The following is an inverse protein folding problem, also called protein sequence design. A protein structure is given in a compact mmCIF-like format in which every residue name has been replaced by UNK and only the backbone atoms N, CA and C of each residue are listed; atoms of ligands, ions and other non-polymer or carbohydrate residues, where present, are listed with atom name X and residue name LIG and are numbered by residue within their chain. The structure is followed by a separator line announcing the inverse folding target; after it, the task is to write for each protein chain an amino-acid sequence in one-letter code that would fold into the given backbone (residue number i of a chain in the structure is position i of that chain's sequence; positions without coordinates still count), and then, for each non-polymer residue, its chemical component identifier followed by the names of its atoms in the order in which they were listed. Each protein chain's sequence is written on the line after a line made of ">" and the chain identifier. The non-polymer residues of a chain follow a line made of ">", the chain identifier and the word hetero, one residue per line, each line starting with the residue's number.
data_IF_084501477123
#
_entry.id   IF_084501477123
#
_cell.length_a   1.000
_cell.length_b   1.000
_cell.length_c   1.000
_cell.angle_alpha   90.00
_cell.angle_beta   90.00
_cell.angle_gamma   90.00
#
_symmetry.space_group_name_H-M   'P 1'
#
loop_
_entity.id
_entity.type
_entity.pdbx_description
1 polymer ?
#
# COMPACT_ATOMS: atom_id res chain seq x y z
N UNK A 1 -9.63 -24.27 -16.17
CA UNK A 1 -8.92 -23.46 -15.56
C UNK A 1 -8.32 -22.82 -14.19
N UNK A 2 -8.14 -23.53 -13.33
CA UNK A 2 -8.25 -23.72 -12.26
C UNK A 2 -6.72 -22.99 -11.29
N UNK A 3 -5.72 -22.54 -12.02
CA UNK A 3 -4.65 -22.45 -11.89
C UNK A 3 -5.01 -20.74 -11.96
N UNK A 4 -5.30 -19.99 -12.55
CA UNK A 4 -5.61 -18.01 -11.74
C UNK A 4 -6.67 -17.76 -11.20
N UNK A 5 -7.28 -18.44 -10.79
CA UNK A 5 -8.32 -17.82 -9.45
C UNK A 5 -7.86 -17.20 -8.50
N UNK A 6 -6.45 -17.58 -7.69
CA UNK A 6 -6.38 -16.81 -6.85
C UNK A 6 -5.46 -15.78 -6.90
N UNK A 7 -4.65 -15.77 -8.30
CA UNK A 7 -4.20 -14.45 -8.47
C UNK A 7 -5.56 -13.07 -9.00
N UNK A 8 -6.65 -13.66 -9.72
CA UNK A 8 -7.75 -12.80 -9.33
C UNK A 8 -8.62 -12.40 -8.39
N UNK A 9 -8.68 -13.30 -7.29
CA UNK A 9 -8.83 -13.02 -5.96
C UNK A 9 -7.49 -11.79 -5.12
N UNK A 10 -6.54 -12.34 -5.37
CA UNK A 10 -5.70 -10.99 -4.82
C UNK A 10 -5.64 -10.05 -5.62
N UNK A 11 -5.41 -10.28 -6.95
CA UNK A 11 -6.26 -8.18 -7.04
C UNK A 11 -7.29 -7.66 -7.23
N UNK A 12 -8.37 -8.37 -7.34
CA UNK A 12 -9.82 -7.98 -6.44
C UNK A 12 -9.01 -7.17 -4.84
N UNK A 13 -8.69 -7.87 -3.94
CA UNK A 13 -8.14 -7.59 -2.56
C UNK A 13 -7.67 -6.24 -2.79
N UNK A 14 -6.34 -6.37 -3.70
CA UNK A 14 -5.57 -5.18 -3.76
C UNK A 14 -6.05 -4.53 -4.38
N UNK A 15 -6.92 -4.27 -5.36
CA UNK A 15 -7.74 -2.52 -5.84
C UNK A 15 -8.69 -2.79 -4.75
N UNK A 16 -9.72 -3.40 -3.76
CA UNK A 16 -10.40 -2.98 -2.82
C UNK A 16 -9.42 -2.28 -1.75
N UNK A 17 -8.20 -2.85 -1.79
CA UNK A 17 -7.48 -2.10 -0.48
C UNK A 17 -6.60 -1.12 -0.98
N UNK A 18 -6.47 -0.65 -2.13
CA UNK A 18 -6.06 0.19 -2.27
C UNK A 18 -7.07 1.62 -3.03
N UNK A 19 -8.17 1.20 -3.59
CA UNK A 19 -9.16 2.22 -3.07
C UNK A 19 -10.10 3.04 -1.98
N UNK A 20 -9.49 1.74 -0.72
CA UNK A 20 -9.73 1.94 0.42
C UNK A 20 -8.55 3.00 0.85
N UNK A 21 -7.43 2.81 0.48
CA UNK A 21 -5.80 3.36 0.98
C UNK A 21 -5.89 4.87 0.20
N UNK A 22 -6.43 5.24 -1.03
CA UNK A 22 -6.87 6.13 -1.38
C UNK A 22 -7.83 6.96 -1.26
N UNK A 23 -9.10 6.58 -0.37
CA UNK A 23 -10.34 7.32 0.12
C UNK A 23 -9.65 7.77 1.19
N UNK A 24 -8.79 6.76 2.05
CA UNK A 24 -8.52 7.59 3.67
C UNK A 24 -7.35 8.83 3.24
N UNK A 25 -6.31 8.58 2.24
CA UNK A 25 -5.27 9.57 2.23
C UNK A 25 -6.01 10.76 1.59
N UNK A 26 -7.19 10.74 0.41
CA UNK A 26 -7.93 11.98 0.13
C UNK A 26 -8.56 12.48 1.41
N UNK A 27 -9.06 11.70 2.96
CA UNK A 27 -9.78 12.25 3.96
C UNK A 27 -8.48 13.13 4.51
N UNK A 28 -7.33 12.84 4.84
CA UNK A 28 -6.45 12.81 5.62
C UNK A 28 -5.37 13.70 5.17
N UNK A 29 -4.89 13.78 4.00
CA UNK A 29 -3.54 14.57 3.64
C UNK A 29 -4.29 15.96 2.65
N UNK A 30 -5.45 16.15 2.39
CA UNK A 30 -6.03 17.08 1.36
C UNK A 30 -6.09 18.23 1.80
N UNK A 31 -5.93 18.25 2.80
CA UNK A 31 -5.59 19.69 4.13
C UNK A 31 -4.09 19.81 4.50
N UNK A 32 -3.90 18.72 4.67
CA UNK A 32 -2.12 19.11 5.26
C UNK A 32 -0.86 18.35 4.69
N UNK A 33 -1.13 17.83 2.73
CA UNK A 33 -0.47 17.90 1.99
C UNK A 33 0.62 19.11 2.10
N UNK A 34 0.35 20.10 2.02
CA UNK A 34 1.63 21.18 1.86
C UNK A 34 2.32 21.03 2.87
N UNK A 35 2.08 21.10 4.01
CA UNK A 35 2.44 21.29 5.25
C UNK A 35 2.98 19.91 5.69
N UNK A 36 2.99 19.17 5.05
CA UNK A 36 3.55 17.46 5.43
C UNK A 36 4.86 17.62 4.65
N UNK A 37 4.83 18.29 3.35
CA UNK A 37 5.60 18.41 1.96
C UNK A 37 6.59 19.23 2.67
N UNK A 38 6.78 20.31 3.19
CA UNK A 38 6.91 21.49 3.88
C UNK A 38 8.04 21.23 4.83
N UNK A 39 7.32 20.52 6.09
CA UNK A 39 8.22 19.71 7.16
C UNK A 39 9.14 18.54 6.80
N UNK A 40 8.45 17.25 5.46
CA UNK A 40 9.56 16.36 5.44
C UNK A 40 11.05 17.44 4.83
N UNK A 41 10.57 18.07 3.63
CA UNK A 41 11.62 18.67 3.24
C UNK A 41 12.91 19.76 3.97
N UNK A 42 12.25 20.63 5.32
CA UNK A 42 12.75 21.04 5.73
C UNK A 42 13.59 20.08 6.94
N UNK A 43 13.10 18.90 7.55
CA UNK A 43 13.73 18.35 8.23
C UNK A 43 14.95 17.50 7.28
N UNK A 44 14.86 16.93 6.13
CA UNK A 44 15.41 16.54 5.05
C UNK A 44 16.87 17.37 4.90
N UNK A 45 16.32 18.27 4.63
CA UNK A 45 17.59 19.75 4.45
C UNK A 45 18.79 19.87 5.72
N UNK A 46 17.67 19.83 6.75
CA UNK A 46 18.35 19.88 7.92
C UNK A 46 19.19 18.38 8.77
N UNK A 47 19.01 17.62 8.21
CA UNK A 47 19.38 16.58 8.39
C UNK A 47 20.31 16.06 7.25
N UNK A 48 20.43 16.75 5.92
CA UNK A 48 21.58 16.83 5.12
C UNK A 48 23.12 17.86 5.17
N UNK A 49 22.60 18.63 6.49
CA UNK A 49 23.61 19.83 7.08
C UNK A 49 23.31 20.93 5.96
N UNK A 50 22.36 21.21 5.14
CA UNK A 50 22.16 22.49 5.03
C UNK A 50 22.22 23.69 5.84
N UNK A 51 22.04 24.76 5.44
CA UNK A 51 22.70 25.88 6.50
C UNK A 51 21.36 26.23 6.77
N UNK A 52 20.81 26.23 7.58
CA UNK A 52 18.94 26.73 8.00
C UNK A 52 18.65 27.84 7.48
N UNK A 53 19.70 28.84 7.01
CA UNK A 53 19.51 30.45 6.28
C UNK A 53 19.01 30.30 4.99
N UNK A 54 19.04 29.40 4.43
CA UNK A 54 18.82 28.93 2.73
C UNK A 54 17.36 27.39 3.13
N UNK A 55 17.74 27.45 3.94
CA UNK A 55 16.35 25.79 3.74
C UNK A 55 14.77 27.05 3.44
N UNK A 56 14.20 28.16 3.88
CA UNK A 56 12.84 28.29 3.37
C UNK A 56 12.98 28.74 2.15
N UNK A 57 13.52 29.12 1.78
CA UNK A 57 13.82 29.45 -0.02
C UNK A 57 13.76 27.50 -0.53
N UNK A 58 14.75 26.99 -0.18
CA UNK A 58 14.94 25.65 -1.21
C UNK A 58 13.54 25.13 -0.83
N UNK A 59 13.08 24.87 0.34
CA UNK A 59 11.71 24.26 0.42
C UNK A 59 10.56 25.09 -0.38
N UNK A 60 10.62 26.04 -0.40
CA UNK A 60 9.53 26.95 -1.26
C UNK A 60 9.31 26.42 -2.67
N UNK A 61 10.79 26.65 -2.79
CA UNK A 61 11.03 26.27 -4.54
C UNK A 61 10.26 24.17 -4.52
N UNK A 62 11.03 23.63 -3.85
CA UNK A 62 10.48 21.95 -3.57
C UNK A 62 8.82 21.98 -3.38
N UNK A 63 8.36 22.79 -2.83
CA UNK A 63 6.81 22.37 -2.36
C UNK A 63 6.09 22.69 -3.31
N UNK A 64 6.42 24.05 -4.32
CA UNK A 64 6.05 24.50 -5.35
C UNK A 64 6.27 23.64 -7.08
N UNK A 65 7.25 22.93 -6.75
CA UNK A 65 7.46 22.05 -7.75
C UNK A 65 7.03 20.82 -7.51
N UNK A 66 6.23 20.45 -7.05
CA UNK A 66 5.34 19.27 -5.91
C UNK A 66 4.11 19.06 -6.38
N UNK A 67 3.70 20.43 -6.24
CA UNK A 67 1.95 20.64 -6.46
C UNK A 67 1.31 19.72 -7.47
N UNK A 68 2.11 19.93 -8.45
CA UNK A 68 1.35 19.44 -9.76
C UNK A 68 1.51 17.82 -9.26
N UNK A 69 2.30 17.39 -8.87
CA UNK A 69 2.24 15.29 -8.24
C UNK A 69 1.26 15.23 -7.38
N UNK A 70 0.64 15.99 -6.43
CA UNK A 70 -0.38 16.47 -5.25
C UNK A 70 -1.95 15.77 -6.18
N UNK A 71 -2.21 15.53 -7.77
CA UNK A 71 -3.21 14.84 -8.06
C UNK A 71 -2.82 13.64 -8.19
N UNK A 72 -1.69 13.44 -8.39
CA UNK A 72 -1.70 11.87 -8.64
C UNK A 72 -1.88 11.02 -7.27
N UNK A 73 -2.06 11.47 -5.80
CA UNK A 73 -2.06 11.20 -4.69
C UNK A 73 -3.36 10.08 -4.84
N UNK A 74 -4.56 10.40 -4.98
CA UNK A 74 -5.53 9.49 -5.15
C UNK A 74 -5.49 8.70 -6.06
N UNK A 75 -5.33 8.17 -7.07
CA UNK A 75 -4.62 7.60 -7.80
C UNK A 75 -3.03 6.43 -7.80
N UNK A 76 -2.15 6.79 -7.01
CA UNK A 76 -1.40 5.87 -6.80
C UNK A 76 -1.64 5.04 -5.72
N UNK A 77 -2.13 4.69 -4.68
CA UNK A 77 -2.55 3.75 -4.27
C UNK A 77 -3.38 2.57 -4.68
N UNK A 78 -4.35 3.08 -5.70
CA UNK A 78 -5.08 2.07 -6.54
C UNK A 78 -3.89 1.46 -7.20
N UNK A 79 -3.16 2.07 -8.24
CA UNK A 79 -2.21 1.71 -8.80
C UNK A 79 -1.41 0.63 -8.45
N UNK A 80 -0.47 0.90 -7.27
CA UNK A 80 0.47 0.51 -6.27
C UNK A 80 -0.39 -1.37 -6.00
N UNK A 81 -1.22 -0.98 -5.32
CA UNK A 81 -2.17 -2.02 -4.80
C UNK A 81 -2.40 -3.27 -5.88
N UNK A 82 -2.89 -2.92 -6.85
CA UNK A 82 -3.28 -3.43 -8.31
C UNK A 82 -1.97 -4.61 -8.61
N UNK A 83 -0.39 -3.79 -8.46
CA UNK A 83 1.06 -4.19 -9.03
C UNK A 83 1.23 -5.45 -7.38
N UNK A 84 0.34 -5.41 -6.60
CA UNK A 84 1.32 -5.73 -5.10
C UNK A 84 0.08 -7.14 -4.97
N UNK A 85 -1.10 -6.43 -5.76
CA UNK A 85 -2.24 -7.71 -5.81
C UNK A 85 -1.44 -8.78 -7.13
N UNK A 86 -0.90 -8.30 -7.78
CA UNK A 86 -1.05 -9.33 -8.96
C UNK A 86 0.80 -10.13 -8.46
N UNK A 87 1.46 -9.24 -7.44
CA UNK A 87 2.89 -10.18 -7.46
C UNK A 87 2.39 -11.16 -6.20
N UNK A 88 1.68 -10.39 -5.09
CA UNK A 88 0.94 -11.49 -4.37
C UNK A 88 0.31 -12.64 -4.68
N UNK A 89 -0.71 -12.67 -5.99
CA UNK A 89 -1.33 -13.13 -6.40
C UNK A 89 -0.72 -14.44 -6.80
N UNK A 90 0.79 -14.34 -7.52
CA UNK A 90 1.41 -15.32 -7.52
C UNK A 90 2.07 -16.46 -6.41
N UNK A 91 2.39 -15.27 -5.43
CA UNK A 91 2.85 -15.93 -4.19
C UNK A 91 1.85 -16.96 -3.32
N UNK A 92 0.42 -16.54 -3.55
CA UNK A 92 -0.83 -16.93 -3.33
C UNK A 92 -0.97 -18.53 -3.50
N UNK A 93 -1.01 -18.12 -5.27
CA UNK A 93 -0.90 -19.41 -6.01
C UNK A 93 -0.31 -20.64 -5.63
N UNK A 94 0.96 -20.26 -5.62
CA UNK A 94 2.14 -20.92 -5.16
C UNK A 94 2.24 -21.72 -3.99
N UNK A 95 1.57 -20.86 -2.68
CA UNK A 95 1.59 -21.37 -1.18
C UNK A 95 0.07 -22.27 -1.20
N UNK A 96 -0.69 -21.89 -1.58
CA UNK A 96 -2.03 -23.11 -2.19
C UNK A 96 -1.56 -24.16 -2.34
N UNK A 97 -0.74 -24.36 -3.44
CA UNK A 97 -0.51 -25.13 -4.22
C UNK A 97 0.27 -26.56 -3.75
N UNK A 98 1.10 -25.56 -2.90
CA UNK A 98 2.10 -26.24 -2.04
C UNK A 98 1.58 -26.90 -0.46
N UNK A 99 0.61 -25.96 -0.03
CA UNK A 99 0.28 -26.37 1.42
C UNK A 99 -1.00 -26.86 1.41
N UNK A 100 -2.12 -27.08 0.40
CA UNK A 100 -3.17 -27.09 0.15
C UNK A 100 -4.66 -26.80 1.05
N UNK A 101 -3.79 -25.68 1.57
CA UNK A 101 -4.79 -25.14 3.00
C UNK A 101 -4.45 -23.71 2.38
N UNK A 102 -5.82 -22.88 1.76
CA UNK A 102 -6.22 -21.93 1.21
C UNK A 102 -6.26 -20.81 2.07
N UNK A 103 -6.91 -21.07 3.69
CA UNK A 103 -6.95 -20.18 4.71
C UNK A 103 -4.98 -19.44 4.95
N UNK A 104 -4.72 -20.70 5.47
CA UNK A 104 -3.19 -20.25 5.95
C UNK A 104 -2.01 -19.87 4.69
N UNK A 105 -1.82 -20.15 3.44
CA UNK A 105 -1.60 -19.47 2.10
C UNK A 105 -1.85 -18.17 2.29
N UNK A 106 -3.48 -17.50 2.25
CA UNK A 106 -3.68 -16.40 2.17
C UNK A 106 -3.13 -15.55 3.63
N UNK A 107 -2.74 -16.42 4.70
CA UNK A 107 -1.68 -15.14 5.83
C UNK A 107 -1.26 -15.68 5.43
N UNK A 108 -0.18 -16.22 5.08
CA UNK A 108 1.23 -16.36 5.14
C UNK A 108 1.11 -14.88 3.67
N UNK A 109 0.33 -15.14 2.72
CA UNK A 109 0.72 -14.43 1.23
C UNK A 109 0.60 -12.87 2.46
N UNK A 110 -0.29 -12.38 3.26
CA UNK A 110 -0.95 -11.48 3.53
C UNK A 110 0.28 -10.67 4.85
N UNK A 111 0.51 -11.68 5.62
CA UNK A 111 2.05 -11.46 6.37
C UNK A 111 3.09 -11.31 5.71
N UNK A 112 3.22 -11.64 4.21
CA UNK A 112 4.49 -11.35 3.30
C UNK A 112 4.40 -9.93 2.85
N UNK A 113 3.20 -9.50 2.59
CA UNK A 113 2.96 -8.22 2.35
C UNK A 113 3.12 -6.98 3.67
N UNK A 114 2.37 -6.96 4.28
CA UNK A 114 2.90 -6.18 5.90
C UNK A 114 4.35 -6.43 6.02
N UNK A 115 4.91 -7.71 6.29
CA UNK A 115 6.31 -7.61 6.30
C UNK A 115 7.33 -6.87 5.49
N UNK A 116 7.49 -7.46 4.04
CA UNK A 116 8.04 -7.06 2.93
C UNK A 116 7.85 -5.21 2.64
N UNK A 117 6.72 -4.73 2.24
CA UNK A 117 6.38 -3.99 1.71
C UNK A 117 6.23 -2.79 2.72
N UNK A 118 5.95 -2.94 3.84
CA UNK A 118 4.87 -2.20 5.22
C UNK A 118 6.36 -1.64 5.90
N UNK A 119 6.81 -2.86 7.33
CA UNK A 119 7.05 -2.99 8.01
C UNK A 119 8.81 -2.97 7.76
N UNK A 120 9.41 -3.97 7.09
CA UNK A 120 10.62 -3.26 6.57
C UNK A 120 10.85 -2.45 6.06
N UNK A 121 10.20 -1.78 5.00
CA UNK A 121 10.71 -0.65 4.63
C UNK A 121 10.90 0.48 5.92
N UNK A 122 9.41 0.87 6.48
CA UNK A 122 9.49 1.58 7.33
C UNK A 122 11.07 1.88 8.46
N UNK A 123 11.37 0.35 9.12
CA UNK A 123 12.16 0.12 9.90
C UNK A 123 13.37 0.36 9.44
N UNK A 124 13.48 0.14 7.86
CA UNK A 124 15.22 0.77 7.03
C UNK A 124 15.11 1.90 6.97
N UNK A 125 13.83 3.16 7.06
CA UNK A 125 14.25 4.45 6.78
C UNK A 125 13.86 4.97 8.07
N UNK A 126 13.17 4.15 9.71
CA UNK A 126 13.68 4.72 11.07
C UNK A 126 15.48 4.39 11.03
N UNK A 127 16.01 3.11 10.68
CA UNK A 127 17.29 3.25 10.76
C UNK A 127 18.36 4.24 10.16
N UNK A 128 18.06 4.21 8.77
CA UNK A 128 18.65 5.75 7.97
C UNK A 128 18.28 6.93 8.41
N UNK A 129 17.12 7.07 8.58
CA UNK A 129 16.69 8.53 8.50
C UNK A 129 16.49 9.08 10.91
N UNK A 130 16.40 8.26 11.28
CA UNK A 130 15.78 8.23 12.66
C UNK A 130 14.59 8.54 12.75
N UNK A 131 14.31 8.21 13.82
CA UNK A 131 12.46 8.80 14.33
C UNK A 131 11.97 9.90 13.50
N UNK A 132 12.77 11.07 13.64
CA UNK A 132 11.80 12.17 12.94
C UNK A 132 10.90 11.51 11.69
N UNK A 133 11.29 11.11 11.05
CA UNK A 133 10.76 10.50 9.85
C UNK A 133 8.94 10.02 10.56
N UNK A 134 9.80 8.80 11.07
CA UNK A 134 8.46 7.99 11.68
C UNK A 134 7.29 8.78 12.71
N UNK A 135 7.66 9.91 13.53
CA UNK A 135 7.27 10.49 14.29
C UNK A 135 6.23 11.63 12.89
N UNK A 136 6.84 12.08 11.78
CA UNK A 136 6.01 12.96 11.29
C UNK A 136 5.19 12.16 10.12
N UNK A 137 5.45 10.59 10.13
CA UNK A 137 4.20 10.25 9.05
C UNK A 137 3.21 9.90 10.47
N UNK A 138 4.07 9.84 11.87
CA UNK A 138 2.61 9.65 11.93
C UNK A 138 1.88 10.67 13.10
N UNK A 139 2.17 11.93 12.97
CA UNK A 139 1.65 13.18 12.70
C UNK A 139 0.65 13.42 11.49
N UNK A 140 0.98 12.72 10.71
CA UNK A 140 0.33 13.63 9.27
C UNK A 140 -0.50 12.40 8.78
N UNK A 141 0.03 11.19 8.98
CA UNK A 141 -1.51 10.16 8.44
C UNK A 141 -1.74 9.28 9.44
N UNK A 142 -0.92 8.97 10.49
CA UNK A 142 -1.13 8.26 11.69
C UNK A 142 -0.61 6.54 11.16
N UNK A 143 0.39 6.17 11.92
CA UNK A 143 0.45 4.96 12.00
C UNK A 143 -0.43 3.10 11.91
N UNK A 144 -1.80 3.61 12.41
CA UNK A 144 -2.77 2.70 12.19
C UNK A 144 -3.27 2.63 10.87
N UNK A 145 -3.07 4.21 10.06
CA UNK A 145 -3.31 4.39 8.98
C UNK A 145 -2.93 3.89 7.39
N UNK A 146 -1.27 3.92 7.76
CA UNK A 146 -0.06 2.94 7.05
C UNK A 146 -0.47 1.77 7.09
N UNK A 147 -0.83 1.12 8.07
CA UNK A 147 -0.81 -0.62 8.26
C UNK A 147 -2.07 -1.06 7.83
N UNK A 148 -3.26 -0.68 7.51
CA UNK A 148 -4.86 -0.88 7.92
C UNK A 148 -4.96 -1.54 6.42
N UNK A 149 -3.87 -1.23 5.00
CA UNK A 149 -4.46 -0.95 3.75
C UNK A 149 -4.00 -2.84 3.41
N UNK A 150 -2.24 -2.60 4.15
CA UNK A 150 -2.31 -4.62 4.16
C UNK A 150 -2.86 -5.55 5.04
N UNK A 151 -3.44 -4.67 6.36
CA UNK A 151 -4.33 -5.72 7.43
C UNK A 151 -6.11 -5.99 6.05
N UNK A 152 -6.32 -5.14 5.65
CA UNK A 152 -7.65 -4.94 4.95
C UNK A 152 -7.55 -6.01 3.71
N UNK A 153 -6.30 -5.89 2.89
CA UNK A 153 -5.75 -6.75 1.93
C UNK A 153 -5.74 -8.13 2.49
N UNK A 154 -5.34 -8.28 3.72
CA UNK A 154 -5.10 -10.11 4.25
C UNK A 154 -6.57 -10.79 4.53
N UNK A 155 -7.23 -9.86 5.30
CA UNK A 155 -8.99 -10.09 5.45
C UNK A 155 -9.59 -10.30 4.37
N UNK A 156 -9.44 -9.91 2.85
CA UNK A 156 -10.19 -9.87 2.21
C UNK A 156 -10.14 -11.05 1.38
N UNK A 157 -8.61 -11.37 1.31
CA UNK A 157 -7.45 -12.47 0.65
C UNK A 157 -8.00 -13.98 1.13
N UNK A 158 -7.92 -13.81 2.43
CA UNK A 158 -8.23 -14.75 2.86
C UNK A 158 -10.15 -15.04 3.42
N UNK A 159 -10.67 -13.96 3.25
CA UNK A 159 -12.19 -14.35 3.16
C UNK A 159 -12.61 -15.21 1.63
N UNK A 160 -11.99 -14.35 0.43
CA UNK A 160 -12.35 -15.12 -0.68
C UNK A 160 -11.44 -16.34 -1.65
N UNK A 161 -10.72 -16.66 -0.18
CA UNK A 161 -9.70 -17.63 -0.53
C UNK A 161 -10.40 -18.94 0.22
N UNK A 162 -11.26 -18.70 1.15
CA UNK A 162 -11.32 -20.01 2.20
C UNK A 162 -12.75 -19.73 2.34
N UNK A 163 -13.78 -18.57 2.32
CA UNK A 163 -15.24 -18.70 2.42
C UNK A 163 -15.89 -19.01 1.10
N UNK A 164 -17.06 -19.72 1.20
CA UNK A 164 -17.85 -19.99 -0.18
C UNK A 164 -18.62 -18.80 -0.38
N UNK A 165 -19.00 -18.16 -1.66
CA UNK A 165 -19.27 -17.16 -1.46
C UNK A 165 -19.53 -16.63 -3.35
N UNK A 166 -20.22 -15.47 -3.77
CA UNK A 166 -20.64 -15.27 -4.82
C UNK A 166 -19.46 -15.20 -5.74
N UNK A 167 -18.40 -14.68 -5.50
CA UNK A 167 -17.28 -14.28 -6.02
C UNK A 167 -16.07 -15.76 -6.42
N UNK A 168 -16.88 -17.21 -6.01
CA UNK A 168 -16.12 -18.26 -6.58
C UNK A 168 -16.46 -18.17 -8.47
N UNK A 169 -17.83 -18.08 -8.87
CA UNK A 169 -17.79 -17.81 -10.19
C UNK A 169 -17.04 -17.15 -11.11
N UNK A 170 -15.95 -15.75 -10.35
CA UNK A 170 -15.59 -15.05 -11.18
C UNK A 170 -13.99 -15.37 -11.98
N UNK A 171 -14.27 -17.01 -11.94
CA UNK A 171 -12.98 -17.59 -12.40
C UNK A 171 -13.16 -19.18 -13.42
N UNK A 172 -14.37 -19.07 -13.05
CA UNK A 172 -15.33 -20.18 -13.92
C UNK A 172 -16.14 -19.53 -14.98
N UNK A 173 -15.11 -19.26 -16.19
CA UNK A 173 -15.77 -19.19 -17.01
C UNK A 173 -15.74 -20.82 -17.79
N UNK A 174 -17.41 -20.76 -17.95
CA UNK A 174 -18.44 -21.89 -18.76
C UNK A 174 -18.02 -21.83 -19.88
N UNK A 175 -17.57 -22.79 -20.70
CA UNK A 175 -17.28 -22.79 -22.14
C UNK A 175 -19.16 -22.51 -22.66
N UNK A 176 -19.47 -21.42 -22.93
CA UNK A 176 -20.72 -21.44 -24.11
C UNK A 176 -20.17 -22.33 -24.72
N UNK A 177 -20.89 -23.84 -25.09
CA UNK A 177 -20.78 -24.18 -26.56
C UNK A 177 -22.04 -23.27 -27.08
N UNK A 178 -21.74 -22.76 -28.59
CA UNK A 178 -22.32 -22.24 -29.54
C UNK A 178 -22.66 -23.58 -30.51
#
# INVERSE_FOLDING_TARGET
>A
MVENKYILYSLVAGTIAGTFSSITMILTLSNTIEDFTRELAYKQLLWSGVPQEKIPEIVAKITESLKWVYWLMPVGPVINMLFFGALLGLLLDFLVKKLKKPYIASMLTGATFLALFQLVPLLLLEAVYGSWFTDLLSKYIGMPLIIAPPMLYTVLLTIFSSVKGPWMRWGEAEPKTY
#
